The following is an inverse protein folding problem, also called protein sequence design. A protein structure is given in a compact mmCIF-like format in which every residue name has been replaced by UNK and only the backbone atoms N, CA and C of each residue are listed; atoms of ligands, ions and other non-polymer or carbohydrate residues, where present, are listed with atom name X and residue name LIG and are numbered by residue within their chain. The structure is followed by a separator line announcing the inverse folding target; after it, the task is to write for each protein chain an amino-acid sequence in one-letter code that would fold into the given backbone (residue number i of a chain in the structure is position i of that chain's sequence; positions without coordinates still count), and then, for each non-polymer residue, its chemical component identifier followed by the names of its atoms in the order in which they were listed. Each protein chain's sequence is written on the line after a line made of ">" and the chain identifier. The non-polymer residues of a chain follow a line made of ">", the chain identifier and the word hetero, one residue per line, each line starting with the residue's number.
data_IF_328217816117
#
_entry.id   IF_328217816117
#
_cell.length_a   1.000
_cell.length_b   1.000
_cell.length_c   1.000
_cell.angle_alpha   90.00
_cell.angle_beta   90.00
_cell.angle_gamma   90.00
#
_symmetry.space_group_name_H-M   'P 1'
#
loop_
_entity.id
_entity.type
_entity.pdbx_description
1 polymer ?
#
# COMPACT_ATOMS: atom_id res chain seq x y z
N UNK A 1 19.79 -10.33 0.12
CA UNK A 1 18.81 -11.44 0.26
C UNK A 1 18.87 -12.39 -0.46
N UNK A 2 18.66 -13.29 -0.67
CA UNK A 2 18.85 -14.58 -1.17
C UNK A 2 18.17 -14.98 -2.80
N UNK A 3 18.18 -15.59 -3.90
CA UNK A 3 17.77 -15.42 -5.04
C UNK A 3 16.10 -15.86 -5.35
N UNK A 4 16.04 -16.81 -3.58
CA UNK A 4 14.50 -17.72 -3.29
C UNK A 4 13.37 -16.72 -2.91
N UNK A 5 13.86 -15.31 -2.86
CA UNK A 5 12.79 -14.31 -1.94
C UNK A 5 12.57 -12.99 -2.63
N UNK A 6 12.73 -13.25 -4.27
CA UNK A 6 12.91 -12.47 -5.46
C UNK A 6 11.64 -12.14 -5.77
N UNK A 7 10.68 -11.49 -5.77
CA UNK A 7 9.26 -11.23 -6.62
C UNK A 7 9.02 -11.10 -7.16
N UNK A 8 8.54 -11.63 -8.29
CA UNK A 8 8.27 -11.34 -9.68
C UNK A 8 6.88 -10.76 -9.99
N UNK A 9 7.16 -9.53 -10.40
CA UNK A 9 5.80 -8.57 -10.56
C UNK A 9 5.67 -8.58 -12.40
N UNK A 10 4.40 -8.81 -12.63
CA UNK A 10 3.68 -8.34 -13.61
C UNK A 10 3.97 -6.68 -14.58
N UNK A 11 4.64 -6.06 -14.92
CA UNK A 11 4.41 -5.00 -15.54
C UNK A 11 3.57 -4.66 -16.58
N UNK A 12 2.11 -4.59 -16.31
CA UNK A 12 1.34 -4.54 -17.05
C UNK A 12 0.39 -2.99 -17.88
N UNK A 13 1.19 -2.61 -18.97
CA UNK A 13 1.17 -1.47 -19.01
C UNK A 13 1.23 -1.40 -20.98
N UNK A 14 0.65 0.16 -21.05
CA UNK A 14 0.39 0.70 -22.70
C UNK A 14 1.64 0.86 -23.74
N UNK A 15 1.90 -0.11 -23.08
CA UNK A 15 4.11 0.34 -24.39
C UNK A 15 5.20 -0.80 -23.58
N UNK A 16 5.66 -1.38 -24.32
CA UNK A 16 6.79 -2.09 -23.82
C UNK A 16 8.22 -0.98 -23.09
N UNK A 17 8.11 -0.52 -23.10
CA UNK A 17 9.27 0.74 -22.48
C UNK A 17 8.83 2.22 -22.17
N UNK A 18 8.66 2.98 -21.12
CA UNK A 18 8.02 4.29 -21.05
C UNK A 18 9.59 4.67 -21.21
N UNK A 19 9.87 5.66 -21.90
CA UNK A 19 11.07 6.71 -21.50
C UNK A 19 10.57 7.72 -20.76
N UNK A 20 11.92 8.08 -19.95
CA UNK A 20 11.92 8.52 -18.39
C UNK A 20 11.58 8.24 -17.35
N UNK A 21 10.68 7.14 -17.23
CA UNK A 21 10.33 6.08 -16.58
C UNK A 21 10.56 4.60 -16.18
N UNK A 22 10.74 4.26 -17.15
CA UNK A 22 11.09 2.39 -17.30
C UNK A 22 12.64 2.55 -16.09
N UNK A 23 13.82 3.40 -16.76
CA UNK A 23 14.66 3.28 -15.43
C UNK A 23 14.16 3.31 -13.93
N UNK A 24 13.20 4.21 -13.71
CA UNK A 24 12.63 4.60 -12.44
C UNK A 24 11.86 3.42 -11.92
N UNK A 25 11.11 2.99 -12.71
CA UNK A 25 10.88 1.35 -12.30
C UNK A 25 11.57 0.73 -12.08
N UNK A 26 12.65 0.37 -12.76
CA UNK A 26 13.68 -0.93 -12.63
C UNK A 26 14.38 -0.59 -11.64
N UNK A 27 14.39 0.38 -10.84
CA UNK A 27 15.71 0.86 -9.64
C UNK A 27 14.64 1.08 -8.82
N UNK A 28 13.02 0.91 -8.29
CA UNK A 28 12.52 1.00 -7.52
C UNK A 28 12.33 -0.60 -7.05
N UNK A 29 11.95 -1.58 -7.96
CA UNK A 29 12.04 -2.92 -8.25
C UNK A 29 13.35 -3.20 -7.31
N UNK A 30 14.42 -2.91 -7.93
CA UNK A 30 15.79 -3.38 -7.77
C UNK A 30 16.04 -3.11 -5.97
N UNK A 31 15.66 -2.35 -5.78
CA UNK A 31 15.41 -2.22 -3.84
C UNK A 31 15.04 -2.53 -3.60
N UNK A 32 13.81 -3.27 -3.81
CA UNK A 32 12.88 -4.49 -3.25
C UNK A 32 13.19 -5.45 -3.34
N UNK A 33 13.93 -6.21 -3.68
CA UNK A 33 14.47 -7.17 -4.15
C UNK A 33 13.43 -8.11 -5.03
N UNK A 34 13.08 -6.97 -6.03
CA UNK A 34 11.81 -7.49 -6.84
C UNK A 34 12.30 -7.71 -8.56
N UNK A 35 11.51 -8.33 -9.56
CA UNK A 35 12.03 -8.33 -11.20
C UNK A 35 10.84 -8.34 -11.91
N UNK A 36 10.76 -7.54 -12.53
CA UNK A 36 9.55 -7.00 -13.67
C UNK A 36 9.70 -8.01 -14.72
N UNK A 37 8.45 -8.56 -14.70
CA UNK A 37 7.84 -9.61 -15.54
C UNK A 37 7.69 -8.80 -16.81
N UNK A 38 7.58 -8.91 -18.18
CA UNK A 38 6.23 -8.15 -19.22
C UNK A 38 5.80 -10.02 -19.96
N UNK A 39 4.35 -10.03 -19.29
CA UNK A 39 3.90 -10.97 -19.83
C UNK A 39 4.05 -11.11 -21.19
N UNK A 40 4.55 -12.58 -21.98
CA UNK A 40 3.91 -12.76 -23.49
C UNK A 40 2.88 -13.20 -23.78
N UNK A 41 1.89 -12.99 -24.97
CA UNK A 41 0.47 -12.61 -25.40
C UNK A 41 0.85 -13.26 -26.80
N UNK A 42 -0.45 -13.56 -27.24
CA UNK A 42 -0.87 -13.96 -29.00
C UNK A 42 -1.16 -13.00 -29.33
N UNK A 43 -0.40 -12.40 -30.82
CA UNK A 43 -0.81 -11.31 -31.48
C UNK A 43 -2.46 -11.72 -31.77
N UNK A 44 -2.81 -12.62 -32.35
CA UNK A 44 -4.23 -13.06 -32.66
C UNK A 44 -5.15 -12.22 -31.91
N UNK A 45 -4.56 -12.33 -30.67
CA UNK A 45 -5.69 -11.93 -29.16
C UNK A 45 -5.83 -10.36 -29.53
N UNK A 46 -5.13 -9.79 -30.12
CA UNK A 46 -5.72 -8.30 -30.18
C UNK A 46 -6.82 -7.68 -30.80
N UNK A 47 -7.30 -8.45 -32.16
CA UNK A 47 -8.61 -8.45 -31.88
C UNK A 47 -9.89 -8.62 -31.70
N UNK A 48 -9.56 -9.36 -30.88
CA UNK A 48 -10.41 -9.80 -29.87
C UNK A 48 -10.89 -9.33 -28.49
N UNK A 49 -9.90 -8.97 -28.19
CA UNK A 49 -10.01 -8.53 -26.54
C UNK A 49 -11.01 -8.01 -26.31
N UNK A 50 -11.06 -6.63 -27.10
CA UNK A 50 -12.30 -5.60 -26.57
C UNK A 50 -13.54 -6.47 -25.84
N UNK A 51 -14.20 -7.48 -26.58
CA UNK A 51 -15.17 -8.52 -26.35
C UNK A 51 -14.48 -9.18 -24.95
N UNK A 52 -13.39 -9.63 -24.62
CA UNK A 52 -13.22 -10.44 -23.36
C UNK A 52 -13.26 -9.41 -22.23
N UNK A 53 -13.18 -8.61 -22.48
CA UNK A 53 -13.35 -7.41 -21.27
C UNK A 53 -14.89 -6.53 -21.42
N UNK A 54 -15.36 -6.57 -22.41
CA UNK A 54 -16.65 -5.29 -22.73
C UNK A 54 -16.35 -4.42 -22.85
N UNK A 55 -15.13 -3.86 -23.37
CA UNK A 55 -14.24 -2.30 -23.45
C UNK A 55 -13.65 -2.27 -24.97
N UNK A 56 -14.16 -1.64 -25.52
CA UNK A 56 -13.35 -1.38 -27.26
C UNK A 56 -12.74 -0.45 -27.14
N UNK A 57 -11.71 0.03 -27.45
CA UNK A 57 -10.28 0.80 -27.20
C UNK A 57 -9.52 0.86 -29.12
N UNK A 58 -9.69 2.41 -29.01
CA UNK A 58 -8.93 2.99 -30.12
C UNK A 58 -7.19 1.96 -30.71
N UNK A 59 -6.61 2.13 -29.36
CA UNK A 59 -5.55 2.75 -28.97
C UNK A 59 -5.06 1.09 -29.17
N UNK A 60 -4.29 0.67 -30.26
CA UNK A 60 -3.47 -0.74 -29.79
C UNK A 60 -2.44 -1.00 -28.79
N UNK A 61 -1.80 -0.27 -28.58
CA UNK A 61 -1.13 -0.27 -26.97
C UNK A 61 -1.99 -0.53 -26.08
N UNK A 62 -3.42 0.15 -25.67
CA UNK A 62 -4.59 -0.69 -25.16
C UNK A 62 -4.63 -1.69 -24.94
N UNK A 63 -5.35 -2.09 -26.31
CA UNK A 63 -5.24 -3.41 -26.15
C UNK A 63 -4.24 -4.37 -25.92
N UNK A 64 -3.19 -4.17 -26.42
CA UNK A 64 -2.15 -5.16 -25.58
C UNK A 64 -2.02 -4.80 -24.41
N UNK A 65 -2.18 -4.05 -23.45
CA UNK A 65 -1.98 -3.60 -22.07
C UNK A 65 -3.75 -4.20 -21.69
N UNK A 66 -3.94 -5.02 -22.36
CA UNK A 66 -5.73 -5.47 -22.20
C UNK A 66 -4.82 -7.08 -22.31
N UNK A 67 -4.53 -7.72 -23.51
CA UNK A 67 -3.95 -8.84 -23.89
C UNK A 67 -2.96 -9.45 -23.04
N UNK A 68 -1.73 -8.85 -21.99
CA UNK A 68 -1.17 -9.08 -21.12
C UNK A 68 -1.81 -8.99 -19.74
N UNK A 69 -2.95 -8.39 -19.52
CA UNK A 69 -3.39 -8.44 -18.39
C UNK A 69 -4.21 -9.82 -18.37
N UNK A 70 -4.83 -10.73 -19.68
CA UNK A 70 -5.40 -11.60 -19.77
C UNK A 70 -4.55 -13.27 -19.65
N UNK A 71 -3.71 -12.58 -20.25
CA UNK A 71 -2.22 -13.71 -19.70
C UNK A 71 -1.54 -14.17 -18.81
N UNK A 72 -1.74 -12.67 -17.84
CA UNK A 72 -1.27 -12.62 -16.37
C UNK A 72 -2.29 -13.71 -15.38
N UNK A 73 -3.67 -13.39 -15.95
CA UNK A 73 -4.91 -14.38 -15.37
C UNK A 73 -5.17 -15.66 -16.03
N UNK A 74 -5.03 -15.68 -17.22
CA UNK A 74 -4.40 -17.63 -17.92
C UNK A 74 -3.66 -18.18 -17.39
N UNK A 75 -2.39 -17.30 -16.88
CA UNK A 75 -1.07 -18.38 -16.16
C UNK A 75 -0.16 -18.42 -16.53
N UNK A 76 -0.11 -17.31 -18.08
CA UNK A 76 1.31 -18.03 -18.83
C UNK A 76 2.14 -16.84 -18.62
N UNK A 77 2.33 -15.94 -17.84
CA UNK A 77 3.28 -15.81 -16.62
C UNK A 77 3.15 -16.38 -15.51
N UNK A 78 4.38 -16.78 -14.85
CA UNK A 78 4.48 -16.84 -13.28
C UNK A 78 5.44 -15.65 -12.70
N UNK A 79 4.49 -15.15 -12.30
CA UNK A 79 4.35 -14.13 -11.31
C UNK A 79 3.91 -13.92 -9.79
N UNK A 80 3.98 -13.30 -8.83
CA UNK A 80 3.71 -13.06 -7.87
C UNK A 80 2.42 -11.83 -7.31
N UNK A 81 2.81 -10.95 -7.86
CA UNK A 81 1.91 -9.88 -8.14
C UNK A 81 1.92 -8.72 -9.21
N UNK A 82 0.88 -7.82 -9.50
CA UNK A 82 0.63 -6.98 -10.75
C UNK A 82 0.68 -5.70 -10.17
N UNK A 83 1.67 -4.87 -11.51
CA UNK A 83 1.59 -3.51 -11.62
C UNK A 83 0.89 -3.19 -12.78
N UNK A 84 0.01 -2.28 -12.21
CA UNK A 84 -0.58 -1.90 -13.72
C UNK A 84 -0.52 -0.58 -14.14
N UNK A 85 0.41 -0.14 -14.78
CA UNK A 85 0.56 1.27 -14.89
C UNK A 85 0.39 1.98 -16.32
N UNK A 86 0.01 3.02 -16.88
CA UNK A 86 -0.42 3.95 -17.39
C UNK A 86 0.26 5.53 -17.70
N UNK A 87 0.46 6.42 -18.42
CA UNK A 87 -0.03 8.00 -18.38
C UNK A 87 -1.00 8.22 -18.02
N UNK A 88 -0.84 9.92 -17.32
CA UNK A 88 -1.73 10.31 -16.92
C UNK A 88 -2.52 11.34 -17.89
N UNK A 89 -1.94 11.43 -19.17
CA UNK A 89 -3.00 12.30 -19.98
C UNK A 89 -3.56 11.57 -20.90
N UNK A 90 -3.70 10.20 -20.75
CA UNK A 90 -4.63 9.59 -21.60
C UNK A 90 -6.07 9.34 -20.83
N UNK A 91 -7.15 9.47 -20.84
CA UNK A 91 -8.16 9.53 -20.15
C UNK A 91 -8.73 7.69 -20.75
N UNK A 92 -8.92 7.22 -21.74
CA UNK A 92 -8.74 5.78 -22.42
C UNK A 92 -8.37 5.34 -21.38
N UNK A 93 -6.92 5.13 -21.41
CA UNK A 93 -5.78 4.41 -20.41
C UNK A 93 -6.54 4.30 -19.06
N UNK A 94 -7.52 5.71 -18.55
CA UNK A 94 -7.24 5.39 -17.25
C UNK A 94 -8.45 4.29 -17.37
N UNK A 95 -9.36 4.75 -17.86
CA UNK A 95 -10.44 3.88 -18.15
C UNK A 95 -10.08 2.13 -18.24
N UNK A 96 -9.16 1.62 -18.90
CA UNK A 96 -8.29 0.26 -19.58
C UNK A 96 -7.76 -0.06 -17.97
N UNK A 97 -7.22 1.06 -17.04
CA UNK A 97 -6.55 0.90 -16.50
C UNK A 97 -7.24 -0.15 -15.38
N UNK A 98 -8.49 1.01 -14.70
CA UNK A 98 -9.23 0.24 -14.05
C UNK A 98 -9.93 -0.85 -14.24
N UNK A 99 -10.31 -1.21 -15.59
CA UNK A 99 -11.63 -2.59 -16.09
C UNK A 99 -10.03 -3.53 -15.90
N UNK A 100 -8.80 -3.68 -16.03
CA UNK A 100 -7.96 -4.31 -16.31
C UNK A 100 -7.15 -4.36 -14.60
N UNK A 101 -7.11 -4.19 -13.82
CA UNK A 101 -6.98 -3.97 -12.40
C UNK A 101 -8.24 -4.89 -11.77
N UNK A 102 -9.87 -4.68 -11.86
CA UNK A 102 -10.96 -5.16 -10.92
C UNK A 102 -10.68 -6.50 -12.12
N UNK A 103 -10.07 -6.98 -13.54
CA UNK A 103 -10.39 -7.96 -14.40
C UNK A 103 -9.10 -8.91 -13.49
N UNK A 104 -8.22 -8.27 -13.39
CA UNK A 104 -7.12 -9.69 -12.70
C UNK A 104 -7.23 -10.00 -11.16
N UNK A 105 -7.65 -9.00 -10.79
CA UNK A 105 -7.98 -8.86 -9.06
C UNK A 105 -9.35 -10.40 -9.02
N UNK A 106 -10.46 -10.40 -9.89
CA UNK A 106 -11.34 -10.91 -9.62
C UNK A 106 -11.60 -12.48 -10.18
N UNK A 107 -9.82 -12.77 -11.17
CA UNK A 107 -9.59 -13.68 -11.75
C UNK A 107 -8.48 -14.49 -11.63
N UNK A 108 -7.44 -14.33 -10.86
CA UNK A 108 -5.83 -14.67 -10.63
C UNK A 108 -5.67 -14.85 -9.12
N UNK A 109 -6.41 -14.33 -8.20
CA UNK A 109 -6.33 -14.09 -6.81
C UNK A 109 -4.58 -13.44 -6.84
N UNK A 110 -3.57 -12.79 -7.73
CA UNK A 110 -3.20 -12.14 -7.51
C UNK A 110 -3.13 -10.37 -7.05
N UNK A 111 -2.10 -10.01 -6.14
CA UNK A 111 -2.27 -8.66 -5.66
C UNK A 111 -1.74 -7.74 -6.67
N UNK A 112 -2.90 -6.61 -6.84
CA UNK A 112 -2.58 -5.66 -7.90
C UNK A 112 -2.73 -4.39 -7.30
N UNK A 113 -1.84 -3.94 -7.76
CA UNK A 113 -1.23 -2.30 -7.60
C UNK A 113 -1.48 -1.52 -8.80
N UNK A 114 -2.98 -0.25 -8.94
CA UNK A 114 -2.58 0.41 -10.50
C UNK A 114 -2.21 1.69 -10.08
N UNK A 115 -1.18 2.07 -10.99
CA UNK A 115 -0.77 3.78 -10.82
C UNK A 115 -1.04 4.56 -12.16
N UNK A 116 -1.00 6.10 -12.04
CA UNK A 116 -0.93 6.46 -13.64
C UNK A 116 0.12 7.53 -13.42
N UNK A 117 1.41 7.66 -13.96
CA UNK A 117 2.61 8.04 -13.77
C UNK A 117 2.23 9.17 -14.43
N UNK A 118 2.75 10.52 -13.92
CA UNK A 118 3.12 12.07 -14.52
C UNK A 118 4.50 12.30 -15.31
N UNK A 119 5.03 13.04 -15.49
CA UNK A 119 5.85 13.69 -16.86
C UNK A 119 7.16 13.73 -16.00
N UNK A 120 7.09 13.60 -14.58
CA UNK A 120 8.42 13.75 -13.55
C UNK A 120 8.40 12.56 -12.40
N UNK A 121 7.82 10.98 -13.04
CA UNK A 121 7.66 9.87 -11.91
C UNK A 121 9.05 9.65 -11.44
N UNK A 122 8.90 9.66 -10.21
CA UNK A 122 10.49 9.05 -9.64
C UNK A 122 10.76 7.88 -8.86
N UNK A 123 11.90 7.31 -8.62
CA UNK A 123 11.76 6.06 -8.07
C UNK A 123 10.92 5.69 -6.78
N UNK A 124 11.40 7.30 -6.24
CA UNK A 124 11.16 7.18 -4.69
C UNK A 124 9.28 7.36 -4.65
N UNK A 125 8.73 7.72 -5.67
CA UNK A 125 7.18 7.77 -5.83
C UNK A 125 6.99 6.08 -6.39
N UNK A 126 7.65 5.59 -6.94
CA UNK A 126 7.04 4.07 -7.50
C UNK A 126 7.67 3.29 -5.99
N UNK A 127 8.36 3.44 -5.21
CA UNK A 127 9.04 2.49 -4.32
C UNK A 127 8.11 2.23 -3.58
N UNK A 128 7.27 3.54 -2.82
CA UNK A 128 6.17 2.73 -1.79
C UNK A 128 4.89 2.14 -2.44
N UNK A 129 4.83 1.94 -3.58
CA UNK A 129 3.99 1.32 -4.23
C UNK A 129 4.38 -0.59 -4.60
N UNK A 130 5.36 -0.13 -4.97
CA UNK A 130 6.16 -1.65 -5.24
C UNK A 130 6.41 -2.43 -3.80
N UNK A 131 6.74 -1.17 -2.78
CA UNK A 131 6.42 -1.86 -1.16
C UNK A 131 5.46 -2.25 -0.96
N UNK A 132 4.35 -1.94 -1.26
CA UNK A 132 3.04 -2.25 -0.91
C UNK A 132 2.80 -3.73 -1.62
N UNK A 133 2.96 -3.80 -2.84
CA UNK A 133 2.76 -4.77 -3.64
C UNK A 133 3.47 -6.14 -3.52
N UNK A 134 4.90 -5.85 -3.08
CA UNK A 134 5.87 -7.07 -2.79
C UNK A 134 5.53 -7.16 -1.41
N UNK A 135 5.32 -6.35 -0.41
CA UNK A 135 4.76 -6.60 1.18
C UNK A 135 3.81 -7.86 0.66
N UNK A 136 2.59 -7.59 -0.11
CA UNK A 136 1.52 -8.18 -0.12
C UNK A 136 1.65 -9.51 -0.60
N UNK A 137 2.51 -9.63 -1.55
CA UNK A 137 2.75 -11.04 -2.37
C UNK A 137 3.74 -11.96 -1.71
N UNK A 138 4.62 -11.17 -0.66
CA UNK A 138 5.02 -12.23 0.41
C UNK A 138 4.63 -12.55 1.69
N UNK A 139 3.43 -11.48 2.19
CA UNK A 139 2.87 -11.69 3.78
C UNK A 139 1.32 -11.76 3.37
N UNK A 140 0.80 -12.37 1.66
CA UNK A 140 -0.43 -12.82 2.07
C UNK A 140 -1.43 -13.33 2.74
N UNK A 141 -0.15 -14.19 3.64
CA UNK A 141 -0.33 -15.14 4.61
C UNK A 141 -0.67 -13.79 5.92
N UNK A 142 -0.26 -13.18 6.26
CA UNK A 142 -0.50 -12.42 7.35
C UNK A 142 -1.46 -11.45 7.28
N UNK A 143 -1.57 -10.83 5.85
CA UNK A 143 -2.46 -10.14 5.75
C UNK A 143 -4.26 -10.43 5.85
N UNK A 144 -4.30 -11.57 5.50
CA UNK A 144 -5.58 -12.54 5.42
C UNK A 144 -5.39 -12.78 6.97
N UNK A 145 -4.95 -12.65 8.10
CA UNK A 145 -5.61 -12.90 9.34
C UNK A 145 -7.03 -12.31 9.57
N UNK A 146 -7.79 -12.71 10.34
CA UNK A 146 -8.96 -11.57 10.43
C UNK A 146 -8.70 -11.26 11.89
N UNK A 147 -8.48 -12.63 12.88
CA UNK A 147 -8.35 -12.13 14.18
C UNK A 147 -6.72 -11.73 14.93
N UNK A 148 -6.53 -10.99 15.43
CA UNK A 148 -5.72 -10.99 16.22
C UNK A 148 -5.00 -11.96 17.65
N UNK A 149 -4.22 -12.24 17.82
CA UNK A 149 -4.48 -13.34 19.22
C UNK A 149 -3.08 -13.09 19.97
N UNK A 150 -3.16 -13.75 21.13
CA UNK A 150 -1.69 -13.41 21.95
C UNK A 150 -1.60 -11.98 22.21
N UNK A 151 -0.64 -11.62 22.79
CA UNK A 151 0.00 -10.28 23.59
C UNK A 151 0.62 -9.34 22.69
N UNK A 152 0.53 -8.08 22.19
CA UNK A 152 1.07 -7.62 20.94
C UNK A 152 0.86 -6.10 20.69
N UNK A 153 2.29 -5.47 20.41
CA UNK A 153 1.89 -4.19 20.61
C UNK A 153 1.84 -3.75 19.24
N UNK A 154 1.58 -2.85 18.50
CA UNK A 154 1.52 -1.56 17.48
C UNK A 154 2.06 -0.43 17.86
N UNK A 155 2.43 0.02 16.79
CA UNK A 155 3.98 1.34 16.94
C UNK A 155 3.74 2.43 15.47
N UNK A 156 2.85 3.26 15.37
CA UNK A 156 2.63 4.07 14.19
C UNK A 156 3.35 5.29 14.68
N UNK A 157 4.56 5.49 13.82
CA UNK A 157 5.60 7.10 14.06
C UNK A 157 5.00 7.52 12.74
N UNK A 158 4.00 8.38 12.65
CA UNK A 158 3.77 9.33 11.73
C UNK A 158 4.67 10.86 12.08
N UNK A 159 4.13 11.68 10.89
CA UNK A 159 4.96 12.97 11.07
C UNK A 159 4.68 13.68 11.95
N UNK A 160 3.23 13.46 13.06
CA UNK A 160 2.71 14.80 13.56
C UNK A 160 2.72 13.97 15.05
N UNK A 161 2.11 12.76 14.69
CA UNK A 161 1.69 11.88 15.88
C UNK A 161 2.74 10.27 16.24
N UNK A 162 2.57 10.17 17.55
CA UNK A 162 3.64 8.59 17.60
C UNK A 162 2.49 8.11 18.06
N UNK A 163 2.01 6.98 17.56
CA UNK A 163 0.99 6.21 18.49
C UNK A 163 1.20 4.72 19.01
N UNK A 164 0.94 3.86 20.46
CA UNK A 164 1.23 2.81 20.20
C UNK A 164 -0.28 2.52 20.76
N UNK A 165 -0.24 0.84 20.52
CA UNK A 165 -1.79 0.10 21.17
C UNK A 165 -1.00 -1.01 21.40
N UNK A 166 -1.42 -1.80 22.69
CA UNK A 166 -1.12 -3.07 23.36
C UNK A 166 -2.41 -3.67 22.79
N UNK A 167 -2.31 -4.78 22.45
CA UNK A 167 -3.83 -5.74 22.27
C UNK A 167 -3.57 -7.36 22.71
N UNK A 168 -4.46 -8.14 23.22
CA UNK A 168 -4.80 -9.26 23.13
C UNK A 168 -6.01 -9.98 23.12
N UNK A 169 -6.09 -10.96 22.06
CA UNK A 169 -7.15 -11.31 21.73
C UNK A 169 -8.53 -10.41 21.18
N UNK A 170 -7.76 -9.73 19.78
CA UNK A 170 -8.60 -8.56 19.87
C UNK A 170 -9.38 -7.38 20.48
N UNK A 171 -8.50 -7.13 22.01
CA UNK A 171 -8.89 -6.37 22.55
C UNK A 171 -7.83 -5.59 22.70
N UNK A 172 -8.24 -4.11 22.78
CA UNK A 172 -7.09 -2.79 23.21
C UNK A 172 -7.41 -2.75 24.85
N UNK A 173 -6.00 -3.26 25.26
CA UNK A 173 -5.52 -3.08 26.77
C UNK A 173 -5.00 -1.90 27.13
N UNK A 174 -4.08 -1.18 26.19
CA UNK A 174 -4.47 0.01 26.10
C UNK A 174 -3.22 0.74 24.84
N UNK A 175 -3.47 1.98 24.85
CA UNK A 175 -3.12 3.19 24.29
C UNK A 175 -2.17 4.13 24.58
N UNK A 176 -1.01 4.68 23.92
CA UNK A 176 -0.30 5.91 24.41
C UNK A 176 -0.45 6.97 22.77
N UNK A 177 -0.42 8.04 23.15
CA UNK A 177 -0.46 8.92 22.08
C UNK A 177 0.28 10.39 22.62
N UNK A 178 1.48 10.69 21.91
CA UNK A 178 2.29 11.75 21.57
C UNK A 178 2.40 12.44 20.15
N UNK A 179 3.09 13.43 20.54
CA UNK A 179 3.57 14.16 19.24
C UNK A 179 5.13 13.84 18.84
N UNK A 180 4.97 14.08 17.32
CA UNK A 180 6.78 12.99 17.19
C UNK A 180 7.34 14.75 17.67
N UNK A 181 8.02 14.32 18.04
CA UNK A 181 9.20 15.32 18.63
C UNK A 181 10.86 14.96 17.98
N UNK A 182 11.23 13.59 18.14
CA UNK A 182 11.91 12.83 18.05
C UNK A 182 11.48 11.49 18.27
N UNK A 183 11.75 10.65 16.93
CA UNK A 183 11.19 9.56 16.26
C UNK A 183 11.21 8.13 17.95
N UNK A 184 12.32 8.34 17.83
CA UNK A 184 12.43 7.05 18.99
C UNK A 184 12.36 7.25 20.55
N UNK A 185 12.38 8.46 21.16
CA UNK A 185 11.72 8.47 22.35
C UNK A 185 10.58 8.98 22.51
N UNK A 186 9.71 9.44 21.47
CA UNK A 186 8.50 9.90 20.67
C UNK A 186 7.73 8.26 20.98
N UNK A 187 8.49 6.81 19.96
CA UNK A 187 7.80 5.80 19.94
C UNK A 187 7.77 4.77 21.54
N UNK A 188 9.14 5.08 22.36
CA UNK A 188 9.28 4.70 23.85
C UNK A 188 8.48 5.04 24.48
N UNK A 189 8.25 6.26 24.57
CA UNK A 189 6.82 7.05 25.03
C UNK A 189 5.83 6.72 24.89
N UNK A 190 5.20 6.73 23.51
CA UNK A 190 4.22 5.84 23.51
C UNK A 190 3.49 4.43 23.34
N UNK A 191 5.04 4.05 23.76
CA UNK A 191 5.06 2.19 24.25
C UNK A 191 4.51 2.32 25.72
N UNK A 192 5.57 2.86 26.42
CA UNK A 192 5.41 2.51 27.82
C UNK A 192 4.08 3.73 28.39
N UNK A 193 3.57 4.35 27.61
CA UNK A 193 1.72 4.81 28.02
C UNK A 193 0.66 3.55 28.12
N UNK A 194 0.98 2.89 26.67
CA UNK A 194 -0.02 1.67 26.14
C UNK A 194 0.83 0.78 27.20
N UNK A 195 1.34 0.25 27.59
CA UNK A 195 1.87 -1.16 28.58
C UNK A 195 1.72 -0.57 30.28
N UNK A 196 1.67 1.04 30.28
CA UNK A 196 1.04 1.37 31.91
C UNK A 196 0.01 1.23 31.74
N UNK A 197 -0.52 1.17 30.86
CA UNK A 197 -2.58 1.37 30.92
C UNK A 197 -2.60 0.01 30.85
N UNK A 198 -1.96 -0.46 30.49
CA UNK A 198 -2.35 -2.41 29.91
C UNK A 198 -2.29 -3.09 31.54
N UNK A 199 -1.30 -2.38 32.09
CA UNK A 199 -0.92 -2.77 33.81
C UNK A 199 0.44 -4.00 32.96
N UNK A 200 0.72 -3.72 31.90
CA UNK A 200 1.71 -4.88 31.57
C UNK A 200 3.66 -4.23 31.35
N UNK A 201 4.36 -5.28 30.87
CA UNK A 201 5.80 -4.81 31.01
C UNK A 201 6.16 -5.01 29.79
N UNK A 202 7.42 -4.65 29.01
CA UNK A 202 7.84 -5.19 27.55
C UNK A 202 8.02 -6.42 27.33
N UNK A 203 8.33 -7.01 28.63
CA UNK A 203 8.64 -8.57 28.49
C UNK A 203 7.54 -9.60 28.15
N UNK A 204 6.22 -8.96 28.11
CA UNK A 204 5.12 -9.74 28.34
C UNK A 204 4.45 -9.48 26.87
N UNK A 205 5.18 -8.86 26.21
CA UNK A 205 4.71 -8.71 24.77
C UNK A 205 5.20 -9.98 23.52
N UNK A 206 4.65 -10.41 23.20
CA UNK A 206 4.69 -12.25 22.29
C UNK A 206 4.93 -11.19 20.61
N UNK A 207 5.03 -10.23 20.52
CA UNK A 207 5.35 -9.69 19.34
C UNK A 207 5.37 -8.21 19.16
N UNK A 208 5.73 -7.40 18.71
CA UNK A 208 6.22 -5.93 18.28
C UNK A 208 5.78 -5.65 16.53
N UNK A 209 5.26 -4.74 16.12
CA UNK A 209 5.00 -4.43 15.04
C UNK A 209 5.05 -3.03 15.00
N UNK A 210 5.61 -2.46 13.79
CA UNK A 210 6.54 -0.47 13.73
C UNK A 210 5.49 -0.19 12.23
N UNK A 211 5.48 0.94 12.33
CA UNK A 211 5.04 1.22 11.06
C UNK A 211 4.96 3.05 11.24
N UNK A 212 4.74 3.65 9.96
CA UNK A 212 4.42 5.48 10.14
C UNK A 212 6.12 5.34 9.14
N UNK A 213 6.07 6.82 8.80
CA UNK A 213 7.35 7.29 8.48
C UNK A 213 8.76 6.93 9.38
N UNK A 214 8.60 6.77 10.54
CA UNK A 214 9.62 6.08 11.55
C UNK A 214 9.74 4.66 11.61
N UNK A 215 8.92 3.88 10.89
CA UNK A 215 9.33 2.64 11.18
C UNK A 215 10.52 2.10 11.04
N UNK A 216 11.16 2.05 10.17
CA UNK A 216 12.39 1.81 10.06
C UNK A 216 13.56 1.39 11.18
N UNK A 217 13.74 2.80 11.49
CA UNK A 217 14.03 3.07 12.89
C UNK A 217 13.85 2.58 13.92
N UNK A 218 12.54 2.44 14.34
CA UNK A 218 11.95 2.38 15.62
C UNK A 218 12.09 0.58 15.55
N UNK A 219 11.68 0.09 14.14
CA UNK A 219 11.88 -1.38 13.69
C UNK A 219 13.30 -1.92 14.46
N UNK A 220 14.51 -1.56 14.21
CA UNK A 220 15.45 -1.21 14.65
C UNK A 220 15.98 -1.63 15.78
N UNK A 221 15.71 -0.06 16.70
CA UNK A 221 15.69 0.38 17.86
C UNK A 221 15.16 -0.94 18.96
N UNK A 222 13.61 -1.30 18.30
CA UNK A 222 13.11 -2.22 19.19
C UNK A 222 12.88 -3.78 18.72
N UNK A 223 14.06 -4.29 17.91
CA UNK A 223 14.09 -5.41 17.36
C UNK A 223 12.49 -5.84 17.01
N UNK A 224 12.12 -5.09 16.39
CA UNK A 224 10.53 -5.29 15.54
C UNK A 224 10.35 -6.57 14.90
N UNK A 225 9.25 -7.59 15.33
CA UNK A 225 9.24 -8.67 14.72
C UNK A 225 8.33 -8.12 13.56
N UNK A 226 7.62 -6.99 13.16
CA UNK A 226 6.71 -6.68 11.84
C UNK A 226 7.28 -5.22 11.63
N UNK A 227 8.22 -4.76 10.47
CA UNK A 227 8.48 -3.66 9.98
C UNK A 227 7.25 -3.56 8.81
N UNK A 228 6.49 -2.47 8.60
CA UNK A 228 5.42 -3.09 7.48
C UNK A 228 4.80 -0.76 7.20
N UNK A 229 4.69 -0.95 5.50
CA UNK A 229 4.16 0.37 5.23
C UNK A 229 2.85 0.81 6.15
N UNK A 230 2.45 2.07 5.81
CA UNK A 230 1.28 2.81 6.41
C UNK A 230 0.23 2.10 5.45
N UNK A 231 0.22 1.69 3.82
CA UNK A 231 -1.23 1.94 3.00
C UNK A 231 -1.52 0.75 3.46
N UNK A 232 -0.75 -1.05 3.64
CA UNK A 232 -1.14 -1.88 4.11
C UNK A 232 -1.78 -2.05 5.71
N UNK A 233 -1.12 -1.38 6.26
CA UNK A 233 -1.51 -0.95 7.93
C UNK A 233 -3.04 -0.42 8.56
N UNK A 234 -2.70 0.85 7.62
CA UNK A 234 -4.35 1.61 7.44
C UNK A 234 -5.44 1.05 6.60
N UNK A 235 -4.75 0.22 5.49
CA UNK A 235 -6.03 -0.43 4.77
C UNK A 235 -6.74 -1.65 5.86
N UNK A 236 -5.37 -2.29 6.53
CA UNK A 236 -6.02 -3.86 7.71
C UNK A 236 -7.06 -2.90 9.07
N UNK A 237 -6.46 -1.68 9.28
CA UNK A 237 -6.61 -0.98 10.30
C UNK A 237 -8.15 -0.76 10.22
N UNK A 238 -8.47 0.16 9.42
CA UNK A 238 -9.51 0.64 9.18
C UNK A 238 -10.57 -0.08 8.69
N UNK A 239 -10.35 -1.61 7.85
CA UNK A 239 -11.38 -3.02 7.45
C UNK A 239 -12.01 -3.45 8.46
N UNK A 240 -10.69 -3.94 9.79
CA UNK A 240 -11.10 -4.33 10.74
C UNK A 240 -12.23 -3.87 11.82
N UNK A 241 -11.66 -2.60 11.97
CA UNK A 241 -12.39 -1.35 12.98
C UNK A 241 -13.98 -1.60 12.67
N UNK A 242 -14.34 -1.47 11.21
CA UNK A 242 -15.23 -1.17 10.49
C UNK A 242 -15.93 -3.27 10.34
N UNK A 243 -15.30 -4.21 11.02
CA UNK A 243 -16.17 -5.33 10.25
C UNK A 243 -16.22 -5.48 8.74
N UNK A 244 -15.20 -4.64 8.32
CA UNK A 244 -15.62 -4.91 7.17
C UNK A 244 -14.32 -5.76 5.77
N UNK A 245 -13.51 -6.74 6.91
CA UNK A 245 -12.32 -7.34 6.62
C UNK A 245 -12.95 -8.72 4.73
N UNK A 246 -13.74 -8.36 4.42
CA UNK A 246 -14.47 -9.40 3.30
C UNK A 246 -15.16 -8.02 2.55
N UNK A 247 -15.07 -8.12 1.19
CA UNK A 247 -15.90 -7.40 0.42
C UNK A 247 -14.59 -6.39 0.02
N UNK A 248 -15.41 -5.31 -0.71
CA UNK A 248 -14.82 -3.78 -1.17
C UNK A 248 -15.19 -3.02 -0.37
N UNK A 249 -13.88 -2.24 0.01
CA UNK A 249 -14.29 -0.95 0.89
C UNK A 249 -13.43 0.32 -0.15
N UNK A 250 -13.77 1.47 1.05
CA UNK A 250 -12.80 2.39 0.17
C UNK A 250 -12.15 3.29 1.89
N UNK A 251 -11.16 3.25 1.59
CA UNK A 251 -10.17 3.99 3.24
C UNK A 251 -9.62 5.31 2.82
N UNK A 252 -10.31 6.41 3.61
CA UNK A 252 -10.01 7.43 3.27
C UNK A 252 -8.75 8.00 4.56
N UNK A 253 -7.75 7.85 4.51
CA UNK A 253 -6.92 8.49 5.89
C UNK A 253 -6.43 9.71 5.13
N UNK A 254 -6.93 10.52 6.59
CA UNK A 254 -6.67 12.26 6.79
C UNK A 254 -5.52 12.44 7.56
N UNK A 255 -4.12 12.38 7.37
CA UNK A 255 -3.16 12.11 8.14
C UNK A 255 -2.62 14.20 8.11
N UNK A 256 -1.66 14.23 8.91
CA UNK A 256 -1.51 15.65 9.65
C UNK A 256 -0.57 16.06 8.14
N UNK A 257 0.14 15.40 7.58
CA UNK A 257 0.68 16.22 6.04
C UNK A 257 0.19 15.74 5.02
N UNK A 258 0.24 14.79 5.33
CA UNK A 258 -0.64 13.80 3.57
C UNK A 258 -1.92 13.80 4.16
N UNK A 259 -2.74 13.05 3.28
CA UNK A 259 -4.45 12.34 2.51
C UNK A 259 -3.47 10.95 1.85
N UNK A 260 -4.51 10.32 1.97
CA UNK A 260 -4.85 8.81 1.56
C UNK A 260 -5.87 8.11 0.94
N UNK A 261 -6.40 7.96 -0.29
CA UNK A 261 -7.56 7.42 -0.56
C UNK A 261 -6.94 5.71 -0.96
N UNK A 262 -7.35 5.06 -0.74
CA UNK A 262 -6.91 3.53 -0.72
C UNK A 262 -8.47 2.66 -1.32
N UNK A 263 -8.46 2.22 -2.36
CA UNK A 263 -9.38 1.02 -3.03
C UNK A 263 -9.08 0.09 -1.81
N UNK A 264 -10.00 -1.44 -1.27
CA UNK A 264 -9.95 -1.82 -0.72
C UNK A 264 -10.46 -3.35 -1.29
N UNK A 265 -10.08 -4.51 -0.90
CA UNK A 265 -11.09 -5.21 -1.54
C UNK A 265 -10.07 -6.86 -0.77
N UNK A 266 -11.15 -7.51 0.28
CA UNK A 266 -10.88 -8.38 1.39
C UNK A 266 -9.62 -8.33 1.95
N UNK A 267 -9.67 -6.92 2.70
CA UNK A 267 -8.79 -6.29 3.99
C UNK A 267 -7.64 -6.07 2.78
N UNK A 268 -7.55 -5.86 1.65
CA UNK A 268 -5.83 -5.57 0.39
C UNK A 268 -5.88 -4.51 -0.13
N UNK A 269 -4.75 -3.56 0.21
CA UNK A 269 -5.17 -2.29 -0.90
C UNK A 269 -4.81 -2.90 -2.06
N UNK A 270 -5.78 -2.48 -3.12
CA UNK A 270 -5.68 -2.10 -4.29
C UNK A 270 -4.96 -1.04 -5.33
N UNK A 271 -5.56 -0.16 -5.62
CA UNK A 271 -5.45 0.94 -6.20
C UNK A 271 -5.76 2.05 -4.81
N UNK A 272 -4.32 2.85 -4.62
CA UNK A 272 -4.55 4.28 -3.99
C UNK A 272 -3.83 5.45 -4.55
N UNK A 273 -4.14 6.48 -3.80
CA UNK A 273 -3.90 8.14 -3.85
C UNK A 273 -2.94 8.35 -3.06
N UNK A 274 -1.91 8.94 -3.11
CA UNK A 274 -1.58 9.68 -1.60
C UNK A 274 -1.55 11.16 -2.22
N UNK A 275 -2.10 12.15 -1.52
CA UNK A 275 -1.67 13.48 -1.65
C UNK A 275 -0.67 14.05 -1.68
N UNK A 276 0.09 14.74 -2.28
CA UNK A 276 1.27 15.79 -1.93
C UNK A 276 1.39 16.24 -0.60
N UNK A 277 2.27 17.11 -0.36
CA UNK A 277 2.48 17.96 1.02
C UNK A 277 1.59 18.99 0.31
N UNK A 278 0.46 19.46 0.21
CA UNK A 278 -0.46 20.41 -0.04
C UNK A 278 -1.18 20.53 1.01
N UNK A 279 -0.83 21.07 2.35
CA UNK A 279 -1.54 21.60 2.94
C UNK A 279 -3.00 21.57 3.03
N UNK A 280 -3.75 22.03 1.69
CA UNK A 280 -5.04 22.51 1.79
C UNK A 280 -5.66 20.90 1.86
N UNK A 281 -5.14 20.17 2.10
CA UNK A 281 -6.08 18.39 2.17
C UNK A 281 -5.62 17.83 3.65
N UNK A 282 -5.05 18.57 3.96
CA UNK A 282 -4.50 17.77 5.41
C UNK A 282 -4.96 18.08 6.75
N UNK A 283 -4.33 17.69 8.14
CA UNK A 283 -4.50 17.72 9.45
C UNK A 283 -3.84 19.60 9.58
N UNK A 284 -2.81 19.43 8.80
CA UNK A 284 -1.76 21.21 9.12
C UNK A 284 -2.65 22.08 8.83
N UNK A 285 -3.72 21.92 7.79
CA UNK A 285 -4.77 23.10 7.00
C UNK A 285 -5.63 23.69 7.88
N UNK A 286 -6.09 22.17 9.01
CA UNK A 286 -6.96 22.86 10.08
C UNK A 286 -6.20 23.31 11.40
N UNK A 287 -5.06 23.05 11.97
CA UNK A 287 -4.14 23.21 12.37
C UNK A 287 -3.84 24.69 12.54
N UNK A 288 -3.59 25.46 10.88
CA UNK A 288 -3.15 26.68 10.97
C UNK A 288 -4.79 27.61 11.13
N UNK A 289 -5.54 26.82 10.68
CA UNK A 289 -7.06 27.39 10.67
C UNK A 289 -7.37 28.12 11.63
N UNK A 290 -7.32 26.82 12.91
CA UNK A 290 -7.62 26.74 14.27
C UNK A 290 -6.97 27.90 14.66
N UNK A 291 -5.46 28.24 14.70
CA UNK A 291 -4.78 28.87 15.07
C UNK A 291 -4.66 30.18 15.25
N UNK A 292 -5.26 30.63 13.43
CA UNK A 292 -5.90 31.78 13.38
C UNK A 292 -7.47 32.56 13.90
N UNK A 293 -8.18 31.38 13.99
CA UNK A 293 -9.37 31.70 14.90
C UNK A 293 -9.36 32.15 16.47
N UNK A 294 -8.27 31.60 17.02
CA UNK A 294 -8.19 31.07 18.35
C UNK A 294 -8.63 30.31 18.51
N UNK A 295 -9.13 28.97 17.60
CA UNK A 295 -9.97 27.80 18.17
C UNK A 295 -9.28 26.87 18.45
N UNK A 296 -9.41 25.86 19.61
CA UNK A 296 -8.68 24.11 19.38
C UNK A 296 -9.02 23.41 18.19
N UNK A 297 -8.31 22.26 17.80
CA UNK A 297 -9.43 20.97 17.40
C UNK A 297 -9.44 20.09 17.97
N UNK A 298 -8.73 20.15 19.17
CA UNK A 298 -9.36 18.72 20.21
C UNK A 298 -10.12 19.34 21.60
#
# INVERSE_FOLDING_TARGET
>A
MSEKDQVLIALVSCGSEYAGVQKELENAASTLNAKLVYPEMDVASLDTIGMDFGLEVASPDLKLMMARAKAVVEGVAKVDGVFVTSCFRCAEAAIVRNEIRRYIFQNSGLPVISYSFTERTTAATLLTRLEALTTIARRKHLLAREHQVGITAGIDSGSTTTKAVVMKDDEILGEGWVPTIKVLESADSALQQALDQAGMKREDLQAIGTTGYGRLLIGEHLNSDLVQEEITLNTKCAVYLAGKQQGSATVIDIGGMDNKAISVQDGIPGMFTMGGICAGASGLFLEMTSKRLGVEIT
#
